data_IF_639826635413
#
_entry.id   IF_639826635413
#
_cell.length_a   1.000
_cell.length_b   1.000
_cell.length_c   1.000
_cell.angle_alpha   90.00
_cell.angle_beta   90.00
_cell.angle_gamma   90.00
#
_symmetry.space_group_name_H-M   'P 1'
#
loop_
_entity.id
_entity.type
_entity.pdbx_description
1 polymer ?
#
# COMPACT_ATOMS: atom_id res chain seq x y z
N UNK A 1 -18.12 22.89 -15.54
CA UNK A 1 -17.81 21.84 -14.09
C UNK A 1 -17.72 22.32 -13.10
N UNK A 2 -18.54 22.86 -12.08
CA UNK A 2 -17.91 23.43 -11.00
C UNK A 2 -17.65 22.05 -9.87
N UNK A 3 -16.99 22.26 -8.39
CA UNK A 3 -16.48 21.58 -8.25
C UNK A 3 -16.71 22.28 -6.85
N UNK A 4 -17.59 21.25 -6.06
CA UNK A 4 -18.17 21.28 -4.40
C UNK A 4 -16.98 20.88 -3.64
N UNK A 5 -16.75 21.34 -2.87
CA UNK A 5 -16.13 20.92 -1.77
C UNK A 5 -16.66 20.66 -0.45
N UNK A 6 -16.88 19.49 -0.15
CA UNK A 6 -16.99 18.71 1.08
C UNK A 6 -16.56 19.35 2.67
N UNK A 7 -17.47 20.06 3.72
CA UNK A 7 -16.05 20.58 4.81
C UNK A 7 -15.61 19.04 5.54
N UNK A 8 -14.62 19.48 6.28
CA UNK A 8 -13.86 18.68 6.98
C UNK A 8 -15.08 18.13 8.42
N UNK A 9 -15.36 16.75 8.59
CA UNK A 9 -16.05 16.27 9.67
C UNK A 9 -15.29 16.97 11.32
N UNK A 10 -16.49 18.34 11.95
CA UNK A 10 -15.69 18.64 13.17
C UNK A 10 -15.47 17.73 14.61
N UNK A 11 -15.10 16.11 14.54
CA UNK A 11 -15.30 15.43 15.45
C UNK A 11 -14.39 14.39 15.02
N UNK A 12 -13.06 15.12 15.56
CA UNK A 12 -12.00 13.83 15.80
C UNK A 12 -10.91 14.07 16.11
N UNK A 13 -10.91 15.28 17.65
CA UNK A 13 -9.87 15.33 18.58
C UNK A 13 -9.37 14.71 19.34
N UNK A 14 -8.86 13.23 19.01
CA UNK A 14 -8.36 11.95 19.28
C UNK A 14 -7.04 12.86 19.67
N UNK A 15 -6.30 13.37 20.90
CA UNK A 15 -4.65 13.34 21.28
C UNK A 15 -4.30 12.58 20.81
N UNK A 16 -3.70 11.45 19.34
CA UNK A 16 -2.26 10.77 19.84
C UNK A 16 -1.47 11.67 20.12
N UNK A 17 -0.66 10.63 21.43
CA UNK A 17 0.39 11.08 22.02
C UNK A 17 1.38 10.61 20.90
N UNK A 18 2.16 12.19 21.03
CA UNK A 18 3.59 11.80 20.28
C UNK A 18 4.34 10.01 20.10
N UNK A 19 4.50 9.94 19.07
CA UNK A 19 5.53 8.36 18.90
C UNK A 19 6.84 9.32 18.28
N UNK A 20 7.75 9.64 19.22
CA UNK A 20 9.15 10.16 18.75
C UNK A 20 10.07 9.47 18.15
N UNK A 21 10.21 9.68 17.11
CA UNK A 21 11.20 9.21 15.85
C UNK A 21 11.84 8.30 16.20
N UNK A 22 11.32 7.35 14.91
CA UNK A 22 12.29 6.24 14.97
C UNK A 22 11.74 4.88 15.87
N UNK A 23 12.54 3.34 15.48
CA UNK A 23 12.09 2.53 16.12
C UNK A 23 13.43 2.50 17.23
N UNK A 24 13.26 2.22 18.58
CA UNK A 24 13.95 2.08 19.52
C UNK A 24 15.14 0.94 19.20
N UNK A 25 16.12 1.31 19.32
CA UNK A 25 17.26 1.03 18.72
C UNK A 25 17.75 -0.52 18.59
N UNK A 26 16.61 -1.57 19.14
CA UNK A 26 16.90 -3.09 18.60
C UNK A 26 15.78 -3.37 19.01
N UNK A 27 14.62 -3.31 17.90
CA UNK A 27 13.64 -3.93 17.89
C UNK A 27 13.34 -5.15 16.87
N UNK A 28 13.35 -5.98 16.46
CA UNK A 28 13.29 -6.99 15.51
C UNK A 28 12.48 -6.67 14.29
N UNK A 29 11.66 -5.78 14.44
CA UNK A 29 10.95 -5.12 13.10
C UNK A 29 11.58 -4.02 12.88
N UNK A 30 12.30 -3.14 13.77
CA UNK A 30 13.38 -1.70 13.49
C UNK A 30 14.46 -2.68 12.24
N UNK A 31 15.02 -3.76 12.61
CA UNK A 31 16.22 -4.49 12.17
C UNK A 31 15.14 -4.83 10.21
N UNK A 32 13.79 -5.30 10.68
CA UNK A 32 13.25 -5.94 9.48
C UNK A 32 12.73 -4.42 8.82
N UNK A 33 12.87 -3.68 9.34
CA UNK A 33 12.58 -2.19 8.38
C UNK A 33 13.71 -1.67 7.68
N UNK A 34 14.80 -1.66 8.47
CA UNK A 34 15.80 -1.40 8.06
C UNK A 34 16.26 -2.21 6.65
N UNK A 35 16.23 -3.57 6.70
CA UNK A 35 16.06 -4.39 5.57
C UNK A 35 15.22 -4.23 4.01
N UNK A 36 14.01 -3.99 5.24
CA UNK A 36 12.93 -3.13 3.38
C UNK A 36 13.54 -2.01 3.31
N UNK A 37 14.08 -1.21 3.61
CA UNK A 37 14.55 0.19 3.03
C UNK A 37 15.56 -0.21 2.05
N UNK A 38 16.53 -1.35 2.46
CA UNK A 38 18.04 -1.73 1.40
C UNK A 38 17.69 -2.37 0.62
N UNK A 39 16.14 -2.65 0.79
CA UNK A 39 15.71 -3.88 -0.53
C UNK A 39 14.77 -2.79 -1.01
N UNK A 40 14.53 -1.79 -1.21
CA UNK A 40 13.49 -0.70 -1.72
C UNK A 40 14.46 -0.54 -3.11
N UNK A 41 13.47 -0.17 -4.25
CA UNK A 41 13.73 0.02 -5.48
C UNK A 41 13.61 1.36 -5.18
N UNK A 42 14.50 2.03 -6.26
CA UNK A 42 14.21 3.75 -6.54
C UNK A 42 12.70 3.86 -6.38
N UNK A 43 12.05 4.91 -5.92
CA UNK A 43 11.06 5.14 -5.35
C UNK A 43 10.44 5.59 -3.45
N UNK A 44 9.14 6.29 -3.74
CA UNK A 44 9.02 6.07 -2.08
C UNK A 44 9.04 5.15 -1.13
N UNK A 45 10.17 5.40 -0.36
CA UNK A 45 10.69 4.83 1.01
C UNK A 45 9.52 4.77 1.62
N UNK A 46 8.98 3.35 2.48
CA UNK A 46 8.14 3.21 3.46
C UNK A 46 8.82 3.27 4.81
N UNK A 47 7.76 4.71 5.46
CA UNK A 47 8.23 5.40 6.79
C UNK A 47 7.86 4.28 7.58
N UNK A 48 8.80 4.72 8.96
CA UNK A 48 8.53 3.57 9.96
C UNK A 48 6.67 3.54 10.65
N UNK A 49 6.33 4.58 10.65
CA UNK A 49 5.20 4.34 10.49
C UNK A 49 4.43 3.22 9.93
N UNK A 50 4.32 3.88 8.40
CA UNK A 50 3.54 2.75 7.56
C UNK A 50 4.20 1.25 7.33
N UNK A 51 5.28 1.35 7.96
CA UNK A 51 6.37 -0.17 8.01
C UNK A 51 5.09 -0.97 9.49
N UNK A 52 4.73 -0.02 10.45
CA UNK A 52 4.34 -1.00 11.33
C UNK A 52 3.01 -0.86 11.61
N UNK A 53 2.45 0.10 10.61
CA UNK A 53 0.68 -0.58 10.76
C UNK A 53 0.51 -1.54 9.27
N UNK A 54 1.53 -0.95 8.45
CA UNK A 54 1.48 -2.63 7.52
C UNK A 54 1.72 -3.77 7.86
N UNK A 55 2.34 -3.95 9.09
CA UNK A 55 2.51 -5.15 9.90
C UNK A 55 0.96 -5.79 10.76
N UNK A 56 0.73 -4.98 11.08
CA UNK A 56 -1.01 -5.13 11.78
C UNK A 56 -1.44 -5.51 10.90
N UNK A 57 -1.85 -4.79 9.86
CA UNK A 57 -2.90 -4.69 8.53
C UNK A 57 -2.27 -4.41 7.10
N UNK A 58 -2.94 -5.37 6.50
CA UNK A 58 -2.22 -5.16 4.79
C UNK A 58 -3.77 -4.09 4.48
N UNK A 59 -3.04 -3.73 3.20
CA UNK A 59 -3.65 -2.46 1.99
C UNK A 59 -5.19 -2.65 1.77
N UNK A 60 -5.77 -3.77 2.41
CA UNK A 60 -7.12 -4.02 2.56
C UNK A 60 -7.88 -4.05 3.26
N UNK A 61 -7.02 -4.24 4.68
CA UNK A 61 -7.72 -4.54 6.35
C UNK A 61 -7.40 -5.99 6.67
N UNK A 62 -6.44 -6.46 5.16
CA UNK A 62 -5.89 -8.15 5.87
C UNK A 62 -5.39 -8.01 7.40
N UNK A 63 -5.72 -9.15 8.32
CA UNK A 63 -4.72 -9.43 9.53
C UNK A 63 -3.41 -9.42 8.88
N UNK A 64 -2.45 -9.08 9.53
CA UNK A 64 -0.85 -9.10 9.12
C UNK A 64 -0.03 -9.83 10.39
N UNK A 65 0.84 -10.42 9.94
CA UNK A 65 1.85 -11.14 10.92
C UNK A 65 3.30 -10.72 10.37
N UNK A 66 4.02 -10.52 11.44
CA UNK A 66 6.21 -10.25 10.78
C UNK A 66 6.43 -11.47 11.56
N UNK A 67 7.51 -11.93 10.56
CA UNK A 67 8.72 -12.54 11.35
C UNK A 67 9.79 -12.42 10.40
N UNK A 68 10.72 -12.87 11.68
CA UNK A 68 12.11 -12.04 11.31
C UNK A 68 12.90 -13.67 11.32
N UNK A 69 14.15 -13.59 10.82
CA UNK A 69 14.95 -14.66 11.21
C UNK A 69 16.29 -13.66 11.70
N UNK A 70 17.57 -14.67 12.73
CA UNK A 70 18.44 -13.92 12.96
C UNK A 70 19.98 -14.91 12.57
N UNK A 71 20.71 -14.66 13.16
CA UNK A 71 22.02 -14.93 12.21
C UNK A 71 22.36 -16.17 12.98
N UNK A 72 21.42 -16.90 13.39
CA UNK A 72 21.65 -18.10 14.25
C UNK A 72 20.79 -19.13 13.53
N UNK A 73 19.86 -18.73 12.28
CA UNK A 73 18.79 -19.25 11.25
C UNK A 73 17.57 -18.95 12.31
N UNK A 74 16.89 -18.87 13.28
CA UNK A 74 15.39 -18.95 14.22
C UNK A 74 15.30 -18.18 13.62
N UNK A 75 14.10 -18.20 13.42
CA UNK A 75 12.36 -17.75 12.71
C UNK A 75 11.87 -17.30 14.13
N UNK A 76 11.61 -16.31 14.36
CA UNK A 76 10.75 -15.75 15.82
C UNK A 76 9.36 -15.10 15.11
N UNK A 77 8.00 -14.54 15.37
CA UNK A 77 7.27 -13.49 15.22
C UNK A 77 8.28 -12.38 15.83
N UNK A 78 7.82 -11.11 15.05
CA UNK A 78 8.09 -9.99 15.69
C UNK A 78 6.89 -9.40 15.94
N UNK A 79 6.93 -8.77 17.47
CA UNK A 79 5.67 -8.11 17.48
C UNK A 79 5.55 -6.85 17.81
N UNK A 80 4.73 -5.90 17.48
CA UNK A 80 4.44 -4.56 17.67
C UNK A 80 4.64 -4.15 19.37
N UNK A 81 4.21 -5.07 20.14
CA UNK A 81 3.57 -4.95 21.67
C UNK A 81 4.83 -4.48 22.21
N UNK A 82 4.49 -3.16 23.64
CA UNK A 82 5.25 -2.94 24.42
C UNK A 82 5.14 -4.15 25.62
N UNK A 83 4.52 -5.01 25.31
CA UNK A 83 4.13 -5.77 26.85
C UNK A 83 5.16 -6.87 26.96
N UNK A 84 6.24 -6.68 26.53
CA UNK A 84 7.41 -7.76 26.84
C UNK A 84 8.29 -7.29 27.88
N UNK A 85 8.26 -5.71 28.19
CA UNK A 85 8.94 -5.22 29.47
C UNK A 85 8.09 -5.47 31.01
N UNK A 86 7.19 -6.29 31.17
CA UNK A 86 6.52 -6.70 32.45
C UNK A 86 6.66 -7.92 32.89
N UNK A 87 6.39 -9.00 31.58
CA UNK A 87 6.90 -10.16 31.63
C UNK A 87 8.08 -10.48 31.99
N UNK A 88 9.13 -9.83 31.75
CA UNK A 88 10.72 -10.13 31.92
C UNK A 88 10.87 -9.51 33.45
N UNK A 89 10.02 -8.74 34.50
CA UNK A 89 10.57 -7.79 35.14
C UNK A 89 9.73 -9.23 36.70
N UNK A 90 8.75 -10.16 35.79
CA UNK A 90 8.33 -10.70 37.19
C UNK A 90 9.08 -12.13 37.20
N UNK A 91 9.65 -12.82 35.89
CA UNK A 91 10.59 -14.07 36.15
C UNK A 91 11.76 -13.66 36.32
N UNK A 92 12.33 -12.77 36.28
CA UNK A 92 13.88 -12.36 36.94
C UNK A 92 13.70 -12.43 38.61
N UNK A 93 12.41 -12.36 39.33
CA UNK A 93 12.72 -12.56 41.06
C UNK A 93 13.01 -13.90 41.32
N UNK A 94 13.11 -14.75 40.51
CA UNK A 94 13.63 -16.20 40.96
C UNK A 94 14.30 -16.71 40.44
N UNK A 95 15.62 -16.40 41.00
CA UNK A 95 17.24 -17.08 40.65
C UNK A 95 18.26 -15.98 40.62
N UNK A 96 18.60 -15.37 41.93
CA UNK A 96 19.74 -14.99 41.65
C UNK A 96 20.72 -15.92 42.02
N UNK A 97 21.74 -16.32 41.65
CA UNK A 97 22.73 -16.98 41.85
C UNK A 97 24.02 -16.54 41.15
N UNK A 98 25.46 -15.48 41.83
CA UNK A 98 26.03 -15.11 41.10
C UNK A 98 27.31 -15.89 40.39
N UNK A 99 26.64 -15.18 38.98
CA UNK A 99 28.26 -15.67 38.30
C UNK A 99 28.30 -14.62 37.59
N UNK A 100 29.13 -13.18 37.60
CA UNK A 100 29.45 -12.17 36.44
C UNK A 100 30.20 -12.91 35.07
N UNK A 101 29.68 -13.12 34.20
CA UNK A 101 30.32 -13.34 32.90
C UNK A 101 30.09 -11.96 32.08
N UNK A 102 31.04 -10.85 32.03
CA UNK A 102 31.10 -9.87 30.83
C UNK A 102 31.16 -10.63 29.59
N UNK A 103 29.93 -10.64 29.22
CA UNK A 103 29.16 -10.87 27.41
C UNK A 103 28.39 -9.97 27.21
N UNK A 104 29.17 -9.29 26.46
CA UNK A 104 28.48 -7.92 25.18
C UNK A 104 27.53 -8.39 25.25
N UNK A 105 26.19 -8.14 25.14
CA UNK A 105 24.95 -8.15 24.61
C UNK A 105 24.48 -7.76 23.28
N UNK A 106 25.18 -8.57 22.13
CA UNK A 106 24.80 -8.82 20.92
C UNK A 106 24.09 -9.80 20.80
N UNK A 107 22.96 -8.45 20.82
CA UNK A 107 21.43 -9.22 20.21
C UNK A 107 21.63 -9.65 18.52
N UNK A 108 20.65 -10.69 18.62
CA UNK A 108 21.15 -11.60 17.08
C UNK A 108 20.75 -10.67 16.50
N UNK A 109 21.36 -10.23 15.36
CA UNK A 109 21.23 -9.38 14.47
C UNK A 109 20.22 -9.97 13.46
N UNK A 110 19.24 -8.96 12.81
CA UNK A 110 18.47 -9.61 11.97
C UNK A 110 18.78 -9.95 10.61
N UNK A 111 18.85 -10.82 9.87
CA UNK A 111 19.09 -11.27 8.70
C UNK A 111 18.01 -11.11 7.31
N UNK A 112 16.94 -11.89 8.16
CA UNK A 112 15.59 -11.23 6.73
C UNK A 112 14.49 -11.49 7.63
N UNK A 113 13.20 -11.23 6.76
CA UNK A 113 12.31 -11.60 6.89
C UNK A 113 10.67 -11.90 6.24
N UNK A 114 9.77 -11.72 6.97
CA UNK A 114 8.41 -11.27 5.84
C UNK A 114 7.35 -10.64 6.67
N UNK A 115 6.54 -10.09 5.93
CA UNK A 115 4.84 -9.79 6.34
C UNK A 115 4.29 -11.02 5.59
N UNK A 116 2.99 -11.51 6.30
CA UNK A 116 2.24 -12.14 5.77
C UNK A 116 0.82 -11.76 5.97
N UNK A 117 0.31 -11.33 4.90
CA UNK A 117 -1.46 -11.15 5.47
C UNK A 117 -2.40 -11.89 4.80
N UNK A 118 -3.74 -12.19 5.38
CA UNK A 118 -4.50 -12.65 5.60
C UNK A 118 -5.97 -12.14 5.13
N UNK A 119 -6.07 -12.37 3.83
CA UNK A 119 -7.41 -11.22 3.28
C UNK A 119 -8.64 -12.16 4.23
N UNK A 120 -9.93 -11.73 4.80
CA UNK A 120 -11.19 -12.28 5.71
C UNK A 120 -12.29 -12.27 4.95
N UNK A 121 -12.62 -11.13 4.53
CA UNK A 121 -14.14 -11.57 3.87
C UNK A 121 -13.53 -12.23 2.44
N UNK A 122 -13.02 -12.10 1.97
CA UNK A 122 -12.92 -12.02 0.45
C UNK A 122 -11.68 -12.49 0.09
N UNK A 123 -11.62 -13.58 -1.05
CA UNK A 123 -10.23 -14.04 -1.80
C UNK A 123 -9.35 -14.78 0.24
N UNK A 124 -10.16 -15.63 0.94
CA UNK A 124 -9.89 -16.28 2.14
C UNK A 124 -9.11 -17.43 1.67
N UNK A 125 -8.65 -17.43 0.40
CA UNK A 125 -7.72 -18.60 0.27
C UNK A 125 -6.32 -18.41 -0.30
N UNK A 126 -6.14 -17.07 -0.17
CA UNK A 126 -5.06 -16.24 -0.62
C UNK A 126 -4.00 -16.24 0.79
N UNK A 127 -2.90 -15.80 0.94
CA UNK A 127 -1.90 -15.35 1.72
C UNK A 127 -0.83 -14.15 0.79
N UNK A 128 -0.82 -12.91 1.29
CA UNK A 128 -0.06 -11.88 0.51
C UNK A 128 1.16 -11.69 1.28
N UNK A 129 2.42 -12.34 0.28
CA UNK A 129 3.71 -12.27 1.15
C UNK A 129 4.22 -11.06 0.65
N UNK A 130 5.02 -10.80 1.62
CA UNK A 130 6.40 -9.69 1.45
C UNK A 130 7.61 -10.15 2.06
N UNK A 131 8.28 -11.07 0.85
CA UNK A 131 9.53 -11.15 2.17
C UNK A 131 11.05 -10.54 1.61
N UNK A 132 12.11 -10.97 2.51
CA UNK A 132 12.64 -9.66 2.25
C UNK A 132 14.21 -10.38 3.09
N UNK A 133 15.35 -10.37 2.23
CA UNK A 133 16.39 -10.71 2.89
C UNK A 133 17.95 -9.42 2.81
N UNK A 134 18.52 -9.48 3.82
CA UNK A 134 19.53 -8.41 3.87
C UNK A 134 20.34 -8.46 2.70
N UNK A 135 20.57 -7.74 1.69
CA UNK A 135 21.21 -7.82 0.31
C UNK A 135 22.71 -8.53 0.46
N UNK A 136 23.49 -8.09 1.43
CA UNK A 136 24.85 -8.91 1.86
C UNK A 136 24.78 -10.21 2.62
N UNK A 137 23.59 -10.70 2.90
CA UNK A 137 23.21 -11.94 3.20
C UNK A 137 22.63 -13.01 2.15
N UNK A 138 21.97 -12.43 1.07
CA UNK A 138 21.84 -13.38 -0.04
C UNK A 138 22.60 -14.48 -0.45
N UNK A 139 21.92 -15.63 -0.78
CA UNK A 139 22.61 -16.67 -1.19
C UNK A 139 22.82 -17.53 -0.03
N UNK A 140 22.73 -17.11 1.25
CA UNK A 140 23.22 -18.18 1.68
C UNK A 140 22.25 -19.05 2.76
N UNK A 141 21.01 -19.59 1.95
CA UNK A 141 19.68 -19.92 2.71
C UNK A 141 18.84 -19.37 3.54
N UNK A 142 18.72 -18.00 4.06
CA UNK A 142 18.01 -17.56 4.30
C UNK A 142 16.61 -17.61 4.10
N UNK A 143 16.39 -17.13 2.78
CA UNK A 143 15.24 -16.89 1.87
C UNK A 143 14.68 -18.01 1.89
N UNK A 144 14.90 -19.06 1.67
CA UNK A 144 14.32 -20.13 1.41
C UNK A 144 13.74 -20.94 2.53
N UNK A 145 14.92 -20.78 3.71
CA UNK A 145 13.98 -21.01 5.10
C UNK A 145 12.88 -20.41 5.45
N UNK A 146 12.86 -18.77 5.49
CA UNK A 146 11.77 -17.72 5.36
C UNK A 146 10.36 -18.39 4.43
N UNK A 147 10.89 -18.47 3.32
CA UNK A 147 9.48 -18.96 2.59
C UNK A 147 9.05 -20.31 2.77
N UNK A 148 10.15 -21.85 3.42
CA UNK A 148 9.44 -22.52 3.63
C UNK A 148 8.51 -22.64 5.08
N UNK A 149 8.78 -21.54 6.28
CA UNK A 149 7.92 -20.97 7.14
C UNK A 149 6.94 -20.49 7.26
N UNK A 150 6.95 -19.35 5.74
CA UNK A 150 6.08 -18.64 5.90
C UNK A 150 4.78 -19.85 4.64
N UNK A 151 5.07 -20.65 4.25
CA UNK A 151 4.36 -21.47 3.66
C UNK A 151 3.40 -22.17 4.43
N UNK A 152 4.23 -22.85 5.72
CA UNK A 152 3.89 -23.47 7.02
C UNK A 152 2.91 -23.08 7.31
N UNK A 153 2.94 -21.25 7.55
CA UNK A 153 2.15 -20.41 8.03
C UNK A 153 0.61 -20.24 7.65
N UNK A 154 0.94 -20.19 6.36
CA UNK A 154 -0.01 -19.96 5.59
C UNK A 154 -1.14 -21.09 5.43
N UNK A 155 -0.39 -22.38 5.21
CA UNK A 155 -1.29 -23.22 4.97
C UNK A 155 -1.93 -23.47 6.88
N UNK A 156 -1.76 -23.34 7.81
CA UNK A 156 -1.87 -23.72 9.39
C UNK A 156 -3.45 -22.72 9.11
N UNK A 157 -2.88 -21.42 8.32
CA UNK A 157 -4.22 -20.55 8.53
C UNK A 157 -5.32 -20.73 7.25
N UNK A 158 -5.20 -22.29 7.21
CA UNK A 158 -6.21 -22.67 5.45
C UNK A 158 -6.11 -22.16 4.16
N UNK A 159 -4.92 -21.53 4.09
CA UNK A 159 -4.59 -20.81 2.43
C UNK A 159 -4.06 -21.79 1.79
N UNK A 160 -4.13 -21.50 0.47
CA UNK A 160 -3.72 -22.87 -0.77
C UNK A 160 -2.81 -21.80 -1.56
N UNK A 161 -2.94 -20.63 -1.87
CA UNK A 161 -1.89 -19.68 -2.97
C UNK A 161 -1.37 -18.73 -1.93
N UNK A 162 -0.06 -18.33 -2.04
CA UNK A 162 0.99 -17.39 -2.22
C UNK A 162 0.99 -16.63 -3.19
N UNK A 163 0.88 -15.10 -2.97
CA UNK A 163 0.69 -14.20 -3.67
C UNK A 163 1.79 -13.35 -3.12
N UNK A 164 3.07 -12.90 -3.64
CA UNK A 164 4.17 -11.62 -4.22
C UNK A 164 4.17 -10.73 -4.99
N UNK A 165 5.41 -9.77 -4.97
CA UNK A 165 5.65 -9.37 -5.74
C UNK A 165 7.03 -9.27 -5.61
N UNK A 166 7.60 -8.96 -6.88
CA UNK A 166 8.70 -8.38 -7.28
C UNK A 166 9.31 -7.98 -8.61
N UNK A 167 10.35 -6.55 -8.48
CA UNK A 167 10.90 -6.20 -9.49
C UNK A 167 11.27 -6.72 -10.62
N UNK A 168 10.54 -6.54 -12.14
CA UNK A 168 11.46 -7.67 -13.39
C UNK A 168 12.79 -7.69 -13.36
N UNK A 169 13.36 -8.88 -13.50
CA UNK A 169 14.71 -9.25 -14.06
C UNK A 169 15.80 -8.67 -12.44
N UNK A 170 14.77 -8.53 -11.09
CA UNK A 170 15.61 -8.10 -10.02
C UNK A 170 15.50 -9.55 -9.07
N UNK A 171 16.45 -9.78 -8.40
CA UNK A 171 16.86 -11.18 -7.27
C UNK A 171 15.79 -11.81 -6.97
N UNK A 172 14.39 -10.95 -6.64
CA UNK A 172 13.17 -11.24 -6.39
C UNK A 172 12.98 -12.19 -7.20
N UNK A 173 12.57 -12.03 -8.28
CA UNK A 173 12.01 -12.54 -9.70
C UNK A 173 12.95 -14.01 -9.77
N UNK A 174 14.08 -13.83 -9.95
CA UNK A 174 14.95 -14.82 -10.02
C UNK A 174 14.42 -16.44 -8.41
N UNK A 175 14.52 -15.06 -7.56
CA UNK A 175 14.13 -16.48 -6.92
C UNK A 175 12.99 -17.06 -6.69
N UNK A 176 11.87 -16.22 -6.42
CA UNK A 176 10.16 -16.14 -7.07
C UNK A 176 10.12 -17.79 -8.29
N UNK A 177 11.23 -17.54 -9.50
CA UNK A 177 11.30 -18.61 -10.65
C UNK A 177 11.78 -19.70 -9.97
N UNK A 178 12.63 -19.54 -9.15
CA UNK A 178 13.66 -20.58 -8.83
C UNK A 178 12.75 -21.77 -7.53
N UNK A 179 12.20 -20.78 -6.73
CA UNK A 179 10.76 -21.78 -5.85
C UNK A 179 9.62 -22.09 -6.56
N UNK A 180 9.06 -21.87 -7.23
CA UNK A 180 8.26 -22.75 -8.17
C UNK A 180 6.77 -21.49 -8.60
N UNK A 181 7.35 -20.34 -8.10
CA UNK A 181 6.32 -19.54 -8.73
C UNK A 181 6.12 -18.90 -10.09
N UNK A 182 4.79 -18.42 -10.25
CA UNK A 182 4.51 -18.46 -11.94
C UNK A 182 4.28 -16.74 -11.77
N UNK A 183 4.55 -16.59 -12.69
CA UNK A 183 4.10 -15.36 -13.21
C UNK A 183 2.99 -15.16 -13.30
N UNK A 184 1.85 -14.53 -12.60
CA UNK A 184 0.55 -13.94 -12.46
C UNK A 184 -0.29 -12.60 -13.52
N UNK A 185 0.33 -11.36 -12.77
CA UNK A 185 0.23 -10.42 -13.49
C UNK A 185 1.70 -9.55 -13.86
N UNK A 186 1.59 -8.76 -14.35
CA UNK A 186 3.01 -7.76 -15.02
C UNK A 186 2.43 -6.36 -14.69
N UNK A 187 3.00 -5.65 -14.13
CA UNK A 187 2.74 -4.07 -13.65
C UNK A 187 3.63 -2.97 -14.03
N UNK A 188 3.15 -2.11 -14.62
CA UNK A 188 4.17 -1.41 -14.90
C UNK A 188 4.30 -0.16 -13.64
N UNK A 189 4.81 0.52 -12.68
CA UNK A 189 4.99 1.46 -12.14
C UNK A 189 5.79 3.56 -12.94
N UNK A 190 4.44 3.70 -12.84
CA UNK A 190 4.78 5.26 -13.95
C UNK A 190 4.82 6.35 -12.82
N UNK A 191 5.81 7.39 -13.14
CA UNK A 191 5.84 8.49 -12.47
C UNK A 191 5.68 9.91 -13.38
N UNK A 192 4.80 10.81 -12.81
CA UNK A 192 4.87 11.99 -12.88
C UNK A 192 5.74 13.17 -12.34
N UNK A 193 6.70 13.83 -12.81
CA UNK A 193 7.39 14.91 -11.93
C UNK A 193 6.34 16.44 -11.65
N UNK A 194 5.86 16.74 -10.70
CA UNK A 194 5.37 17.90 -10.71
C UNK A 194 6.00 18.96 -11.29
N UNK A 195 7.37 19.23 -10.94
CA UNK A 195 8.20 20.22 -11.44
C UNK A 195 8.23 20.51 -12.71
N UNK A 196 8.06 19.56 -13.65
CA UNK A 196 8.51 19.62 -14.68
C UNK A 196 7.82 19.71 -15.76
N UNK A 197 6.14 18.89 -15.21
CA UNK A 197 5.43 18.93 -16.02
C UNK A 197 4.70 19.89 -16.73
N UNK A 198 3.67 19.99 -17.81
CA UNK A 198 3.24 20.64 -18.53
C UNK A 198 1.39 21.04 -18.42
N UNK A 199 2.08 21.95 -17.10
CA UNK A 199 0.71 22.51 -15.92
C UNK A 199 -0.20 23.07 -17.42
N UNK A 200 0.43 24.25 -18.38
CA UNK A 200 -0.47 24.81 -19.36
C UNK A 200 -1.08 23.73 -20.18
N UNK A 201 -0.91 22.22 -20.65
CA UNK A 201 -0.68 21.67 -21.81
C UNK A 201 -2.05 20.13 -21.07
N UNK A 202 -1.62 20.41 -19.14
CA UNK A 202 -2.52 19.52 -18.76
C UNK A 202 -3.93 20.58 -18.37
N UNK A 203 -3.77 21.66 -18.17
CA UNK A 203 -5.38 22.13 -18.58
C UNK A 203 -6.10 22.52 -19.32
N UNK A 204 -5.18 22.58 -20.99
CA UNK A 204 -6.09 22.42 -22.32
C UNK A 204 -6.43 21.12 -22.15
N UNK A 205 -5.68 20.30 -21.92
CA UNK A 205 -5.94 18.76 -22.07
C UNK A 205 -7.25 18.22 -21.38
N UNK A 206 -7.58 19.10 -19.86
CA UNK A 206 -8.61 18.72 -18.93
C UNK A 206 -9.87 20.05 -19.68
N UNK A 207 -9.66 21.65 -20.16
CA UNK A 207 -10.55 21.91 -20.72
C UNK A 207 -11.17 20.84 -21.88
N UNK A 208 -10.58 20.76 -22.71
CA UNK A 208 -11.04 19.32 -23.50
C UNK A 208 -11.60 17.59 -22.92
N UNK A 209 -11.12 17.58 -22.65
CA UNK A 209 -11.71 16.36 -21.79
C UNK A 209 -13.41 17.08 -21.16
N UNK A 210 -13.75 17.83 -19.99
CA UNK A 210 -14.59 18.06 -19.57
C UNK A 210 -15.65 18.53 -20.08
N UNK A 211 -15.67 18.84 -21.97
CA UNK A 211 -17.00 19.30 -22.93
C UNK A 211 -17.26 17.83 -23.04
N UNK A 212 -16.92 16.20 -23.13
CA UNK A 212 -17.54 15.01 -23.04
C UNK A 212 -18.12 14.76 -21.41
N UNK A 213 -18.23 15.36 -20.49
CA UNK A 213 -18.20 15.27 -18.90
C UNK A 213 -19.13 16.19 -18.68
N UNK A 214 -19.94 16.75 -19.30
CA UNK A 214 -20.98 18.13 -19.34
C UNK A 214 -22.17 17.48 -17.95
N UNK A 215 -22.52 16.31 -17.98
CA UNK A 215 -23.29 16.06 -17.14
C UNK A 215 -23.29 15.63 -15.88
N UNK A 216 -21.93 15.80 -15.24
CA UNK A 216 -21.19 15.64 -14.18
C UNK A 216 -20.98 16.69 -13.57
N UNK A 217 -21.15 16.18 -12.36
CA UNK A 217 -20.35 17.47 -10.86
C UNK A 217 -19.47 16.68 -9.96
N UNK A 218 -18.44 17.75 -9.95
CA UNK A 218 -17.55 17.35 -9.14
C UNK A 218 -17.31 17.21 -8.23
N UNK A 219 -17.26 16.56 -6.70
CA UNK A 219 -17.20 16.91 -5.21
C UNK A 219 -15.69 16.16 -4.85
N UNK A 220 -15.32 16.59 -3.66
CA UNK A 220 -14.07 16.56 -3.30
C UNK A 220 -13.36 16.81 -1.39
N UNK A 221 -12.41 15.64 -0.91
CA UNK A 221 -12.52 16.09 0.44
C UNK A 221 -10.87 15.79 0.57
N UNK A 222 -10.64 16.01 1.63
CA UNK A 222 -9.22 15.15 2.34
C UNK A 222 -9.22 14.45 3.69
N UNK A 223 -8.56 13.94 3.60
CA UNK A 223 -8.77 12.66 4.58
C UNK A 223 -9.89 11.11 4.46
N UNK A 224 -10.82 11.54 5.81
CA UNK A 224 -11.70 10.12 5.55
C UNK A 224 -12.86 10.60 4.74
N UNK A 225 -13.68 9.31 4.33
CA UNK A 225 -14.77 9.88 3.71
C UNK A 225 -16.00 10.39 4.98
N UNK A 226 -16.89 11.45 4.45
CA UNK A 226 -17.45 11.82 4.77
C UNK A 226 -18.79 10.67 5.10
N UNK A 227 -19.30 10.99 6.10
CA UNK A 227 -20.63 9.48 6.89
C UNK A 227 -21.38 9.03 5.30
N UNK A 228 -22.08 10.16 5.02
CA UNK A 228 -23.15 10.28 3.75
C UNK A 228 -22.88 10.20 2.82
N UNK A 229 -21.18 9.88 2.40
CA UNK A 229 -20.81 8.85 1.41
C UNK A 229 -20.12 8.07 1.63
N UNK A 230 -20.40 7.24 2.27
CA UNK A 230 -19.79 6.05 2.48
C UNK A 230 -20.47 4.83 1.52
N UNK A 231 -21.74 4.70 1.55
CA UNK A 231 -22.22 4.03 0.38
C UNK A 231 -21.91 4.35 -1.03
N UNK A 232 -21.62 5.50 -1.37
CA UNK A 232 -21.19 5.68 -2.48
C UNK A 232 -19.80 5.62 -2.43
N UNK A 233 -18.95 5.51 -1.51
CA UNK A 233 -17.59 5.14 -2.40
C UNK A 233 -17.22 3.41 -1.98
N UNK A 234 -17.88 2.47 -1.23
CA UNK A 234 -18.33 1.41 -1.75
C UNK A 234 -18.76 1.03 -2.78
N UNK A 235 -19.53 1.69 -3.64
CA UNK A 235 -20.03 1.03 -4.78
C UNK A 235 -18.90 1.66 -5.45
N UNK A 236 -18.26 2.69 -5.76
CA UNK A 236 -17.20 3.06 -6.35
C UNK A 236 -15.95 2.23 -6.44
N UNK A 237 -15.70 2.12 -5.06
CA UNK A 237 -14.70 0.95 -4.71
C UNK A 237 -14.68 -0.52 -5.74
N UNK A 238 -15.62 -0.82 -5.17
CA UNK A 238 -16.33 -2.03 -5.66
C UNK A 238 -15.65 -2.04 -7.47
N UNK A 239 -16.55 -1.13 -8.02
CA UNK A 239 -15.91 -0.91 -9.54
C UNK A 239 -14.72 -0.97 -9.49
N UNK A 240 -13.45 -1.29 -8.98
CA UNK A 240 -11.94 -1.56 -9.14
C UNK A 240 -12.27 -2.91 -9.36
N UNK A 241 -13.11 -3.44 -9.38
CA UNK A 241 -13.21 -5.16 -9.81
C UNK A 241 -13.43 -5.36 -11.29
N UNK A 242 -13.53 -4.33 -12.06
CA UNK A 242 -13.31 -4.49 -13.64
C UNK A 242 -11.95 -4.15 -13.86
N UNK A 243 -10.79 -3.96 -13.11
CA UNK A 243 -9.38 -4.24 -13.41
C UNK A 243 -8.91 -5.37 -14.10
N UNK A 244 -8.56 -5.81 -14.82
CA UNK A 244 -7.72 -6.88 -15.50
C UNK A 244 -6.62 -7.03 -14.77
N UNK A 245 -6.60 -8.23 -14.25
CA UNK A 245 -6.33 -9.11 -13.01
C UNK A 245 -5.14 -9.47 -13.23
N UNK A 246 -4.52 -10.22 -15.06
CA UNK A 246 -4.32 -11.16 -15.60
C UNK A 246 -5.15 -12.53 -14.60
N UNK A 247 -3.52 -13.37 -14.39
CA UNK A 247 -4.07 -14.77 -14.37
C UNK A 247 -3.70 -14.81 -12.98
N UNK A 248 -4.00 -13.87 -11.79
CA UNK A 248 -4.13 -13.72 -10.67
C UNK A 248 -5.01 -14.62 -9.95
N UNK A 249 -5.08 -15.09 -9.25
CA UNK A 249 -6.15 -16.43 -8.15
C UNK A 249 -7.32 -14.96 -6.98
N UNK A 250 -7.16 -14.01 -7.97
CA UNK A 250 -8.04 -12.92 -7.20
C UNK A 250 -9.40 -13.15 -7.16
N UNK A 251 -10.54 -13.02 -6.49
CA UNK A 251 -11.79 -13.07 -6.45
C UNK A 251 -12.30 -11.24 -6.45
N UNK A 252 -13.62 -11.14 -7.05
CA UNK A 252 -14.15 -9.81 -6.53
C UNK A 252 -14.13 -9.64 -5.27
N UNK A 253 -14.08 -8.43 -5.28
CA UNK A 253 -14.41 -8.00 -3.66
C UNK A 253 -15.34 -7.18 -3.55
N UNK A 254 -16.52 -7.17 -2.13
CA UNK A 254 -16.97 -6.92 -1.82
C UNK A 254 -16.90 -5.53 -0.95
N UNK A 255 -17.71 -4.67 -0.92
CA UNK A 255 -17.22 -3.60 -0.37
C UNK A 255 -18.59 -3.23 -0.02
N UNK A 256 -18.17 -2.32 1.50
CA UNK A 256 -18.99 -1.81 2.59
C UNK A 256 -18.72 -0.88 3.19
N UNK A 257 -20.03 -0.07 3.60
CA UNK A 257 -19.40 1.42 4.04
C UNK A 257 -17.93 0.96 5.43
N UNK A 258 -18.59 0.36 6.35
CA UNK A 258 -17.45 -0.02 7.04
C UNK A 258 -15.91 -0.69 6.26
N UNK A 259 -16.06 -1.31 5.23
CA UNK A 259 -14.99 -1.60 4.98
C UNK A 259 -14.03 -0.90 4.16
N UNK A 260 -14.52 0.54 3.46
CA UNK A 260 -14.20 1.87 3.40
C UNK A 260 -13.62 2.38 4.59
N UNK A 261 -14.53 2.34 5.60
CA UNK A 261 -14.18 2.96 7.01
C UNK A 261 -13.04 2.62 7.71
N UNK A 262 -12.73 0.88 7.82
CA UNK A 262 -12.03 0.71 8.19
C UNK A 262 -9.88 0.53 7.27
N UNK A 263 -10.36 0.57 5.94
CA UNK A 263 -9.32 1.04 5.06
C UNK A 263 -8.72 2.65 5.41
N UNK A 264 -9.85 3.52 5.37
CA UNK A 264 -9.32 4.95 5.71
C UNK A 264 -8.52 5.13 7.06
N UNK A 265 -9.21 4.52 8.00
CA UNK A 265 -8.73 4.15 9.42
C UNK A 265 -7.16 3.76 9.46
N UNK A 266 -6.88 2.41 8.96
CA UNK A 266 -5.66 2.11 8.65
C UNK A 266 -4.53 3.41 7.67
N UNK A 267 -4.80 3.66 6.70
CA UNK A 267 -4.28 4.65 5.87
C UNK A 267 -3.97 5.67 6.97
N UNK A 268 -4.88 6.12 7.97
CA UNK A 268 -4.71 7.44 8.92
C UNK A 268 -3.82 7.22 9.57
N UNK A 269 -3.49 5.68 10.36
CA UNK A 269 -2.89 5.34 11.37
C UNK A 269 -1.49 5.17 10.80
N UNK A 270 -1.51 4.71 9.32
CA UNK A 270 0.03 4.85 8.13
C UNK A 270 0.01 6.27 8.89
N UNK A 271 -0.02 7.26 8.96
CA UNK A 271 0.16 8.52 9.19
C UNK A 271 0.07 9.27 7.38
N UNK A 272 -0.95 8.10 6.42
CA UNK A 272 -1.29 9.11 5.43
C UNK A 272 -2.11 10.02 5.14
N UNK A 273 -1.85 10.90 4.60
CA UNK A 273 -3.30 11.56 3.96
C UNK A 273 -3.73 11.48 2.61
N UNK A 274 -4.91 11.27 2.46
CA UNK A 274 -5.87 10.69 1.10
C UNK A 274 -6.30 12.32 0.52
N UNK A 275 -6.47 12.44 -0.81
CA UNK A 275 -7.25 13.35 -1.18
C UNK A 275 -8.69 12.70 -2.09
N UNK A 276 -9.61 12.61 -2.09
CA UNK A 276 -10.88 12.11 -2.82
C UNK A 276 -11.17 13.38 -3.53
N UNK A 277 -11.46 12.81 -5.26
CA UNK A 277 -12.90 13.49 -6.22
C UNK A 277 -13.26 11.94 -6.14
N UNK A 278 -14.65 12.63 -6.08
CA UNK A 278 -15.82 11.75 -7.19
C UNK A 278 -16.43 12.82 -8.18
N UNK A 279 -17.22 11.93 -8.81
CA UNK A 279 -17.86 12.17 -9.68
C UNK A 279 -18.98 12.12 -9.93
N UNK A 280 -20.55 12.75 -9.79
CA UNK A 280 -21.43 12.54 -9.65
C UNK A 280 -22.21 12.81 -11.28
N UNK A 281 -23.49 11.77 -11.34
CA UNK A 281 -24.31 12.36 -12.54
C UNK A 281 -25.21 13.31 -12.05
N UNK A 282 -25.08 14.22 -12.42
CA UNK A 282 -26.19 15.53 -12.43
C UNK A 282 -27.70 15.30 -12.00
N UNK A 283 -28.12 14.60 -13.30
CA UNK A 283 -29.60 14.13 -13.54
C UNK A 283 -30.24 13.12 -12.71
N UNK A 284 -29.42 12.43 -12.31
CA UNK A 284 -29.73 11.49 -11.30
C UNK A 284 -29.05 11.16 -9.98
N UNK A 285 -28.13 11.60 -9.87
CA UNK A 285 -27.55 12.34 -8.29
C UNK A 285 -26.74 10.86 -8.20
N UNK A 286 -26.20 10.07 -8.68
CA UNK A 286 -25.55 8.73 -8.58
C UNK A 286 -24.07 8.81 -8.43
N UNK A 287 -23.10 8.28 -7.87
CA UNK A 287 -21.79 8.49 -7.89
C UNK A 287 -20.98 7.75 -9.60
N UNK A 288 -20.71 8.32 -9.95
CA UNK A 288 -20.20 8.00 -11.19
C UNK A 288 -18.52 7.50 -11.93
N UNK A 289 -17.91 7.67 -10.57
CA UNK A 289 -16.31 7.55 -10.88
C UNK A 289 -15.67 8.05 -9.66
N UNK A 290 -14.15 7.85 -9.33
CA UNK A 290 -13.24 8.51 -8.44
C UNK A 290 -11.99 8.42 -8.99
N UNK A 291 -11.15 9.05 -8.04
CA UNK A 291 -9.62 9.03 -7.88
C UNK A 291 -9.60 9.58 -6.85
N UNK A 292 -8.40 9.00 -5.78
CA UNK A 292 -7.49 8.87 -5.04
C UNK A 292 -5.82 9.63 -5.43
N UNK A 293 -5.83 10.24 -4.56
CA UNK A 293 -4.01 10.81 -4.04
C UNK A 293 -3.97 10.39 -2.76
N UNK A 294 -2.61 10.08 -2.99
CA UNK A 294 -2.28 9.61 -1.04
C UNK A 294 -0.81 9.89 -0.81
N UNK A 295 -0.58 10.99 0.42
CA UNK A 295 0.60 11.55 0.28
C UNK A 295 1.24 11.01 1.98
N UNK A 296 2.19 10.89 2.38
CA UNK A 296 2.37 11.05 4.01
C UNK A 296 2.55 12.10 4.26
N UNK A 297 1.63 12.28 5.84
CA UNK A 297 1.56 13.72 6.15
C UNK A 297 2.30 14.11 6.86
N UNK A 298 3.63 13.51 7.00
CA UNK A 298 4.57 14.19 7.97
C UNK A 298 6.21 14.47 7.41
N UNK A 299 6.10 13.19 6.29
CA UNK A 299 7.40 12.96 5.34
C UNK A 299 7.36 12.26 4.03
N UNK A 300 6.57 13.54 2.96
CA UNK A 300 6.42 12.98 2.16
C UNK A 300 7.62 13.17 1.26
N UNK A 301 8.61 13.20 1.64
CA UNK A 301 10.10 12.62 0.61
C UNK A 301 10.01 13.36 -0.75
N UNK A 302 9.10 14.34 -1.28
CA UNK A 302 8.97 14.50 -2.65
C UNK A 302 8.00 13.90 -3.24
N UNK A 303 7.50 12.37 -2.29
CA UNK A 303 6.62 11.90 -3.38
C UNK A 303 5.27 11.78 -2.95
N UNK A 304 4.21 11.93 -3.92
CA UNK A 304 2.82 11.37 -3.84
C UNK A 304 2.43 9.93 -4.35
N UNK A 305 1.51 9.40 -4.06
CA UNK A 305 1.02 7.88 -5.03
C UNK A 305 -0.40 8.79 -5.58
N UNK A 306 -0.53 7.96 -6.51
CA UNK A 306 -1.90 8.04 -7.41
C UNK A 306 -2.40 6.49 -6.95
N UNK A 307 -3.46 6.53 -6.62
CA UNK A 307 -4.00 5.28 -6.38
C UNK A 307 -5.26 4.96 -6.85
N UNK A 308 -6.44 4.53 -6.28
CA UNK A 308 -7.96 3.79 -7.14
C UNK A 308 -8.13 4.85 -8.30
N UNK A 309 -8.44 4.77 -9.00
CA UNK A 309 -9.37 5.27 -10.34
C UNK A 309 -9.97 4.23 -11.04
N UNK A 310 -11.82 5.04 -10.96
CA UNK A 310 -12.49 4.25 -11.39
C UNK A 310 -13.71 4.93 -12.16
N UNK A 311 -14.23 4.27 -13.07
CA UNK A 311 -15.44 4.94 -14.02
C UNK A 311 -16.37 3.99 -14.00
N UNK A 312 -17.39 3.77 -13.46
CA UNK A 312 -18.65 2.14 -13.53
C UNK A 312 -19.26 2.83 -15.08
N UNK A 313 -19.30 1.44 -14.95
CA UNK A 313 -19.80 0.71 -16.49
C UNK A 313 -20.36 1.86 -17.53
N UNK A 314 -21.38 1.96 -16.32
CA UNK A 314 -22.96 3.38 -17.34
C UNK A 314 -22.56 4.63 -17.79
N UNK A 315 -21.01 4.93 -16.86
CA UNK A 315 -20.62 6.03 -17.62
C UNK A 315 -19.22 6.36 -17.73
N UNK A 316 -18.69 5.32 -18.53
CA UNK A 316 -17.19 5.30 -19.56
C UNK A 316 -17.61 5.98 -20.62
N UNK A 317 -16.85 5.78 -21.66
CA UNK A 317 -16.82 6.38 -23.03
C UNK A 317 -16.91 8.09 -22.81
N UNK A 318 -16.64 8.83 -21.87
CA UNK A 318 -17.04 10.14 -21.61
C UNK A 318 -16.21 11.35 -21.17
N UNK A 319 -14.70 10.38 -21.03
CA UNK A 319 -13.31 10.57 -20.30
C UNK A 319 -13.33 11.31 -19.17
N UNK A 320 -14.27 10.99 -18.48
CA UNK A 320 -14.40 11.24 -16.71
C UNK A 320 -13.35 10.31 -16.06
N UNK A 321 -12.43 9.33 -16.58
CA UNK A 321 -11.60 9.05 -15.52
C UNK A 321 -10.32 10.11 -15.67
N UNK A 322 -10.09 10.89 -17.35
CA UNK A 322 -9.02 11.94 -17.24
C UNK A 322 -9.24 13.22 -16.62
N UNK A 323 -10.87 13.50 -16.88
CA UNK A 323 -11.04 14.79 -15.80
C UNK A 323 -10.83 14.24 -14.60
N UNK A 324 -11.08 13.61 -13.81
CA UNK A 324 -11.11 12.89 -12.32
C UNK A 324 -9.60 13.29 -11.90
N UNK A 325 -8.88 12.76 -12.83
CA UNK A 325 -7.38 12.55 -12.53
C UNK A 325 -6.60 14.14 -12.43
N UNK A 326 -7.00 15.12 -13.51
CA UNK A 326 -6.59 16.19 -13.99
C UNK A 326 -7.14 16.85 -12.89
N UNK A 327 -8.19 16.98 -11.93
CA UNK A 327 -8.86 17.75 -11.80
C UNK A 327 -8.14 17.87 -10.15
N UNK A 328 -7.94 16.49 -9.57
CA UNK A 328 -7.71 15.97 -8.86
C UNK A 328 -5.83 16.22 -8.61
N UNK A 329 -5.06 16.08 -9.40
CA UNK A 329 -3.74 15.84 -9.34
C UNK A 329 -3.48 18.15 -9.39
N UNK A 330 -4.41 18.58 -9.92
CA UNK A 330 -4.15 20.16 -9.98
C UNK A 330 -4.64 20.44 -8.39
N UNK A 331 -5.61 20.07 -8.19
CA UNK A 331 -5.73 20.26 -6.62
C UNK A 331 -5.19 20.02 -5.63
N UNK A 332 -4.27 19.23 -6.08
CA UNK A 332 -3.65 18.05 -4.49
C UNK A 332 -2.08 19.09 -4.66
N UNK A 333 -1.25 19.27 -6.10
CA UNK A 333 -0.34 20.06 -5.94
C UNK A 333 -0.64 21.42 -5.32
N UNK A 334 -1.55 21.92 -5.35
CA UNK A 334 -2.01 23.28 -4.44
C UNK A 334 -2.34 23.34 -3.42
N UNK A 335 -2.05 21.69 -2.36
CA UNK A 335 -2.47 21.51 -1.05
C UNK A 335 -0.98 20.98 -0.95
N UNK A 336 -0.20 20.63 -1.52
CA UNK A 336 0.69 20.15 -0.93
C UNK A 336 2.20 20.28 -1.96
N UNK A 337 2.37 21.68 -1.57
CA UNK A 337 3.20 22.03 -2.87
C UNK A 337 5.13 21.49 -2.58
N UNK A 338 5.67 20.66 -1.42
CA UNK A 338 6.70 19.49 -1.02
C UNK A 338 6.59 18.34 -1.73
N UNK A 339 5.42 17.68 -2.35
CA UNK A 339 5.57 16.92 -3.47
C UNK A 339 6.07 16.97 -4.54
N UNK A 340 6.74 16.32 -4.69
CA UNK A 340 7.43 16.72 -6.47
C UNK A 340 6.95 15.40 -7.52
N UNK A 341 6.85 14.52 -7.58
CA UNK A 341 6.43 13.29 -8.05
C UNK A 341 5.42 12.59 -7.66
N UNK A 342 4.69 12.16 -8.42
CA UNK A 342 3.36 11.22 -7.93
C UNK A 342 3.76 10.07 -8.96
N UNK A 343 3.80 8.66 -8.10
CA UNK A 343 3.79 7.38 -8.78
C UNK A 343 2.46 6.53 -8.83
N UNK A 344 2.16 5.62 -10.08
CA UNK A 344 1.33 4.95 -9.29
C UNK A 344 1.89 3.91 -10.34
N UNK A 345 0.84 2.58 -10.10
CA UNK A 345 0.62 1.36 -10.34
C UNK A 345 -0.50 1.08 -11.67
N UNK A 346 0.34 0.65 -12.96
CA UNK A 346 -0.78 0.32 -13.63
C UNK A 346 -0.44 -1.63 -14.08
N UNK A 347 -1.44 -1.96 -14.38
CA UNK A 347 -1.36 -3.56 -15.02
C UNK A 347 -1.26 -2.90 -16.77
N UNK A 348 -0.11 -3.66 -17.25
CA UNK A 348 -0.10 -4.11 -18.59
C UNK A 348 -1.27 -3.74 -19.40
N UNK A 349 -2.31 -4.96 -18.71
CA UNK A 349 -3.42 -5.69 -19.51
C UNK A 349 -4.37 -4.39 -19.75
N UNK A 350 -4.19 -3.63 -18.97
CA UNK A 350 -4.94 -1.95 -19.28
C UNK A 350 -4.21 -0.89 -19.97
N UNK A 351 -4.40 -1.17 -21.32
CA UNK A 351 -4.03 -0.33 -21.93
C UNK A 351 -4.66 1.80 -22.13
N UNK A 352 -5.99 1.33 -21.98
CA UNK A 352 -6.70 2.45 -21.39
C UNK A 352 -6.17 3.53 -20.31
N UNK A 353 -5.82 2.64 -19.37
CA UNK A 353 -5.42 3.47 -18.04
C UNK A 353 -3.58 4.10 -18.36
N UNK A 354 -3.23 2.92 -18.89
CA UNK A 354 -1.58 3.54 -19.53
C UNK A 354 -1.59 4.82 -20.14
N UNK A 355 -3.00 4.79 -21.65
CA UNK A 355 -2.81 6.06 -22.33
C UNK A 355 -3.46 7.15 -21.67
N UNK A 356 -4.26 6.83 -20.42
CA UNK A 356 -4.72 8.33 -20.07
C UNK A 356 -3.76 9.15 -19.04
N UNK A 357 -2.62 8.08 -18.40
CA UNK A 357 -1.24 8.46 -17.74
C UNK A 357 -0.63 8.71 -18.81
N UNK A 358 -0.18 8.03 -20.03
CA UNK A 358 0.87 9.00 -20.73
C UNK A 358 0.24 9.76 -21.39
N UNK A 359 -1.06 10.44 -21.60
CA UNK A 359 -1.58 11.93 -21.82
C UNK A 359 -1.41 12.73 -20.74
N UNK A 360 -1.29 12.40 -19.76
CA UNK A 360 -0.88 13.38 -18.21
C UNK A 360 0.49 13.53 -18.03
N UNK A 361 1.51 12.69 -19.07
CA UNK A 361 2.63 12.97 -18.96
C UNK A 361 3.35 12.19 -17.85
N UNK A 362 2.45 10.89 -16.87
CA UNK A 362 3.06 9.75 -16.18
C UNK A 362 4.72 9.09 -17.44
N UNK A 363 5.37 9.23 -17.09
CA UNK A 363 6.87 8.12 -17.73
C UNK A 363 6.86 7.25 -17.14
N UNK A 364 7.48 6.25 -17.51
CA UNK A 364 7.71 4.27 -17.08
C UNK A 364 8.87 4.86 -16.48
N UNK A 365 8.41 4.16 -15.25
CA UNK A 365 9.87 4.29 -13.93
C UNK A 365 10.48 2.72 -13.73
N UNK A 366 9.75 2.13 -13.46
CA UNK A 366 10.25 0.46 -13.45
C UNK A 366 8.80 -1.01 -14.00
N UNK A 367 8.98 -1.65 -14.24
CA UNK A 367 8.33 -3.03 -14.53
C UNK A 367 8.82 -3.52 -13.14
N UNK A 368 7.34 -4.66 -12.71
CA UNK A 368 7.02 -5.57 -11.49
C UNK A 368 6.35 -6.56 -11.94
N UNK A 369 6.76 -7.94 -11.70
CA UNK A 369 6.04 -9.16 -11.60
C UNK A 369 5.32 -9.79 -10.36
N UNK A 370 3.67 -9.63 -10.70
CA UNK A 370 2.89 -10.36 -9.24
C UNK A 370 3.09 -11.92 -9.28
N UNK A 371 3.74 -12.30 -8.52
CA UNK A 371 3.93 -14.10 -8.82
C UNK A 371 2.90 -14.59 -7.66
N UNK A 372 2.20 -16.13 -7.84
CA UNK A 372 1.96 -16.73 -7.84
C UNK A 372 2.25 -17.75 -7.12
N UNK A 373 2.03 -18.62 -6.19
CA UNK A 373 2.83 -20.51 -5.80
C UNK A 373 1.51 -20.80 -5.05
N UNK A 374 0.89 -21.95 -5.67
CA UNK A 374 0.08 -22.82 -4.93
C UNK A 374 0.43 -24.00 -3.69
N UNK A 375 0.38 -24.17 -2.32
CA UNK A 375 0.79 -24.45 -1.25
C UNK A 375 0.13 -25.35 -0.55
#
# INVERSE_FOLDING_TARGET
MQTKRVGPNENDAAQEEDDPDGPADHSPLAGLHAIARACDHPGPAMSWRQFTASVRSGPGGERGEAWVADDSGRIDHARTDRARTDRARTDRARTYDGRTSSGQGGGDEVTGGYLLHFPQDDNTHLALLRLMTRPDRRREGIGGALLDHAIGRAREEGRRVLVGEAAAGGPGAEFAKARGFSPASTETRLVLDLRTADWSGLELLRARAVRHATDYSLERWVGPTPADLLGDMARLTEGMNDEPLGDLAIEHQRWTAGRVRAREEMLARAGQRTYTMIARHTASGEPAGFTQLIVDAERPEGWGRQSSTTVLAPHRGRRLGLVLKLANITWFRACEPSVERVITWNSVANPHMLAINEAMGFEVFDTWHQWQLDI
#
